data_IF_946004732637
#
_entry.id   IF_946004732637
#
_cell.length_a   1.000
_cell.length_b   1.000
_cell.length_c   1.000
_cell.angle_alpha   90.00
_cell.angle_beta   90.00
_cell.angle_gamma   90.00
#
_symmetry.space_group_name_H-M   'P 1'
#
loop_
_entity.id
_entity.type
_entity.pdbx_description
1 polymer ?
#
# COMPACT_ATOMS: atom_id res chain seq x y z
N UNK A 1 36.64 -15.22 -22.46
CA UNK A 1 36.07 -14.57 -21.79
C UNK A 1 34.42 -14.15 -21.09
N UNK A 2 34.01 -14.95 -20.62
CA UNK A 2 32.81 -15.35 -20.14
C UNK A 2 32.02 -13.68 -19.43
N UNK A 3 31.51 -12.64 -20.11
CA UNK A 3 30.40 -11.85 -19.33
C UNK A 3 29.25 -12.29 -18.96
N UNK A 4 29.48 -12.62 -17.54
CA UNK A 4 28.07 -12.64 -16.87
C UNK A 4 27.55 -11.17 -16.87
N UNK A 5 26.59 -10.98 -17.54
CA UNK A 5 25.76 -9.63 -17.27
C UNK A 5 25.02 -9.94 -16.43
N UNK A 6 25.36 -8.87 -14.99
CA UNK A 6 24.46 -8.98 -14.00
C UNK A 6 22.81 -8.99 -14.23
N UNK A 7 22.02 -9.59 -14.75
CA UNK A 7 20.79 -9.34 -14.48
C UNK A 7 20.50 -8.67 -13.17
N UNK A 8 20.98 -7.47 -13.19
CA UNK A 8 20.02 -6.42 -12.13
C UNK A 8 18.59 -6.62 -12.13
N UNK A 9 17.49 -7.45 -11.33
CA UNK A 9 16.68 -7.66 -11.21
C UNK A 9 15.74 -6.22 -10.62
N UNK A 10 15.56 -5.57 -11.26
CA UNK A 10 15.09 -4.11 -10.49
C UNK A 10 13.57 -5.22 -10.25
N UNK A 11 13.66 -5.70 -9.10
CA UNK A 11 12.65 -5.74 -8.62
C UNK A 11 11.54 -4.76 -9.15
N UNK A 12 11.05 -4.75 -9.23
CA UNK A 12 9.34 -3.39 -9.78
C UNK A 12 8.86 -3.51 -8.61
N UNK A 13 8.90 -2.44 -8.08
CA UNK A 13 9.08 -2.13 -6.43
C UNK A 13 7.06 -2.55 -6.19
N UNK A 14 7.21 -3.69 -5.25
CA UNK A 14 6.02 -4.09 -4.90
C UNK A 14 4.95 -2.86 -4.85
N UNK A 15 3.86 -3.23 -5.15
CA UNK A 15 2.57 -2.19 -4.34
C UNK A 15 2.40 -2.63 -3.58
N UNK A 16 1.93 -1.94 -2.55
CA UNK A 16 0.44 -2.14 -1.91
C UNK A 16 -0.28 -3.23 -2.40
N UNK A 17 -0.35 -4.39 -2.04
CA UNK A 17 -1.87 -5.05 -3.01
C UNK A 17 -2.99 -4.29 -3.03
N UNK A 18 -3.29 -4.19 -1.51
CA UNK A 18 -4.40 -2.92 -1.58
C UNK A 18 -3.87 -1.56 -0.43
N UNK A 19 -4.51 -0.72 -0.99
CA UNK A 19 -4.52 0.77 -0.43
C UNK A 19 -4.90 0.43 0.91
N UNK A 20 -5.01 1.41 1.33
CA UNK A 20 -5.08 2.34 2.66
C UNK A 20 -6.56 2.17 3.58
N UNK A 21 -7.49 1.43 3.06
CA UNK A 21 -9.11 1.21 2.99
C UNK A 21 -9.37 -0.19 3.86
N UNK A 22 -8.54 -1.40 3.66
CA UNK A 22 -9.01 -2.39 4.69
C UNK A 22 -9.48 -2.22 6.05
N UNK A 23 -10.00 -2.38 6.46
CA UNK A 23 -10.42 -2.11 8.12
C UNK A 23 -10.58 -3.88 8.74
N UNK A 24 -10.94 -4.47 7.96
CA UNK A 24 -11.15 -5.91 9.02
C UNK A 24 -11.23 -7.03 6.95
N UNK A 25 -11.06 -8.30 7.87
CA UNK A 25 -11.09 -9.28 6.58
C UNK A 25 -11.82 -10.50 7.23
N UNK A 26 -12.95 -10.62 6.34
CA UNK A 26 -13.72 -11.90 6.44
C UNK A 26 -13.20 -13.31 6.17
N UNK A 27 -12.76 -13.91 7.27
CA UNK A 27 -12.51 -15.35 7.16
C UNK A 27 -13.27 -16.44 7.09
N UNK A 28 -12.47 -17.55 6.16
CA UNK A 28 -13.41 -18.62 6.34
C UNK A 28 -13.77 -19.26 7.87
N UNK A 29 -14.81 -19.85 8.13
CA UNK A 29 -15.79 -20.41 9.25
C UNK A 29 -15.56 -19.15 10.53
N UNK A 30 -16.40 -18.28 10.11
CA UNK A 30 -17.47 -17.06 10.71
C UNK A 30 -16.40 -16.76 11.36
N UNK A 31 -15.46 -16.20 11.23
CA UNK A 31 -14.01 -15.37 12.09
C UNK A 31 -13.79 -13.89 11.13
N UNK A 32 -13.11 -13.14 11.37
CA UNK A 32 -12.61 -11.90 10.86
C UNK A 32 -11.41 -11.85 11.68
N UNK A 33 -10.34 -10.71 10.67
CA UNK A 33 -9.42 -10.14 11.58
C UNK A 33 -9.80 -8.43 11.57
N UNK A 34 -8.82 -7.87 12.12
CA UNK A 34 -8.75 -6.73 11.95
C UNK A 34 -7.16 -6.32 11.60
N UNK A 35 -7.20 -4.82 10.49
CA UNK A 35 -6.32 -4.89 9.73
C UNK A 35 -5.20 -3.89 10.13
N UNK A 36 -4.79 -4.06 11.72
CA UNK A 36 -3.98 -3.49 12.55
C UNK A 36 -2.44 -4.13 12.55
N UNK A 37 -1.58 -3.57 11.79
CA UNK A 37 -0.03 -3.60 11.50
C UNK A 37 0.13 -5.15 12.51
N UNK A 38 -0.40 -6.05 11.56
CA UNK A 38 -0.51 -7.74 12.29
C UNK A 38 -0.39 -8.43 10.51
N UNK A 39 0.45 -9.94 10.67
CA UNK A 39 0.14 -10.97 9.85
C UNK A 39 -1.08 -11.71 9.87
N UNK A 40 -1.14 -12.65 8.76
CA UNK A 40 -2.15 -13.46 8.72
C UNK A 40 -1.63 -13.99 7.11
N UNK A 41 -1.04 -15.60 7.49
CA UNK A 41 -0.79 -16.50 6.23
C UNK A 41 -0.16 -15.98 5.21
N UNK A 42 0.97 -15.26 5.81
CA UNK A 42 2.13 -14.08 5.15
C UNK A 42 1.88 -13.20 4.23
N UNK A 43 0.45 -12.26 4.88
CA UNK A 43 -0.30 -10.91 4.31
C UNK A 43 -0.06 -10.08 5.50
N UNK A 44 0.76 -9.16 5.26
CA UNK A 44 0.79 -8.58 6.18
C UNK A 44 -0.93 -7.23 6.30
N UNK A 45 -1.24 -6.75 7.02
CA UNK A 45 -2.27 -5.88 7.03
C UNK A 45 -2.06 -4.36 7.67
N UNK A 46 -1.36 -3.58 7.55
CA UNK A 46 -1.45 -2.53 8.11
C UNK A 46 -2.41 -1.35 8.06
N UNK A 47 -1.97 0.04 9.01
CA UNK A 47 -3.48 1.15 8.75
C UNK A 47 -3.24 1.56 7.26
N UNK A 48 -2.13 1.20 6.69
CA UNK A 48 -1.58 2.50 5.51
C UNK A 48 -1.46 1.48 4.42
N UNK A 49 -2.14 0.36 4.59
CA UNK A 49 -2.56 -0.85 3.51
C UNK A 49 -1.96 -2.57 3.73
N UNK A 50 -2.12 -3.38 2.89
CA UNK A 50 -1.71 -4.54 2.83
C UNK A 50 -0.43 -5.32 1.83
N UNK A 51 0.20 -5.93 1.94
CA UNK A 51 1.68 -6.27 1.43
C UNK A 51 1.69 -7.81 2.21
N UNK A 52 2.69 -8.54 0.65
CA UNK A 52 3.08 -9.75 1.45
C UNK A 52 4.78 -9.36 3.00
N UNK A 53 4.08 -9.99 3.97
CA UNK A 53 4.92 -10.32 5.14
C UNK A 53 6.56 -9.61 5.07
N UNK A 54 7.04 -10.17 3.89
CA UNK A 54 8.53 -9.80 3.43
C UNK A 54 8.68 -8.87 2.26
N UNK A 55 7.70 -8.09 2.19
CA UNK A 55 7.64 -6.65 2.01
C UNK A 55 7.79 -5.53 2.68
N UNK A 56 7.35 -5.83 4.44
CA UNK A 56 7.39 -4.80 5.42
C UNK A 56 8.85 -3.94 5.35
N UNK A 57 8.56 -3.44 5.30
CA UNK A 57 9.99 -2.16 5.61
C UNK A 57 9.31 -1.37 7.58
N UNK A 58 10.55 -0.65 8.07
CA UNK A 58 10.06 -0.06 9.03
C UNK A 58 9.92 1.29 8.92
N UNK A 59 9.23 2.53 9.11
CA UNK A 59 8.51 3.60 9.14
C UNK A 59 9.42 4.40 9.93
N UNK A 60 10.36 5.28 9.64
CA UNK A 60 11.07 6.06 10.39
C UNK A 60 10.54 7.61 10.04
N UNK A 61 11.06 8.23 10.99
CA UNK A 61 10.67 9.49 11.24
C UNK A 61 12.21 10.57 10.29
N UNK A 62 11.98 11.96 10.69
CA UNK A 62 12.84 12.89 10.05
C UNK A 62 14.47 12.66 10.82
N UNK A 63 14.02 12.09 12.10
CA UNK A 63 14.84 11.85 13.33
C UNK A 63 15.44 10.48 13.22
N UNK A 64 14.63 9.46 12.34
CA UNK A 64 15.05 8.09 12.88
C UNK A 64 14.14 6.88 13.71
N UNK A 65 13.35 7.78 14.07
CA UNK A 65 12.65 7.49 15.42
C UNK A 65 11.19 7.42 15.02
N UNK A 66 10.36 6.05 14.39
CA UNK A 66 9.19 5.73 15.00
C UNK A 66 8.95 5.20 15.70
N UNK A 67 9.67 3.94 16.20
CA UNK A 67 9.62 3.27 17.55
C UNK A 67 10.63 3.93 18.95
N UNK A 68 9.61 4.77 19.49
CA UNK A 68 10.03 4.76 20.89
C UNK A 68 10.30 3.36 21.74
N UNK A 69 11.71 3.16 22.52
CA UNK A 69 12.05 2.31 23.04
C UNK A 69 11.09 1.92 24.02
N UNK A 70 10.63 0.86 23.89
CA UNK A 70 8.92 0.05 24.60
C UNK A 70 7.90 0.46 23.90
N UNK A 71 7.92 0.73 22.41
CA UNK A 71 6.59 0.28 21.65
C UNK A 71 7.19 -0.32 20.22
N UNK A 72 5.58 -0.71 19.61
CA UNK A 72 5.92 -1.85 19.10
C UNK A 72 6.70 -1.44 17.70
N UNK A 73 7.52 -1.39 16.74
CA UNK A 73 7.97 -1.50 15.51
C UNK A 73 6.70 -0.66 14.71
N UNK A 74 6.62 0.38 13.77
CA UNK A 74 5.82 0.93 12.74
C UNK A 74 6.30 0.13 11.93
N UNK A 75 5.81 -1.03 11.65
CA UNK A 75 5.61 -1.74 10.09
C UNK A 75 4.50 -0.89 9.13
N UNK A 76 5.44 -1.17 7.73
CA UNK A 76 4.27 -0.60 6.97
C UNK A 76 5.32 -1.11 5.86
N UNK A 77 4.18 -1.53 4.47
CA UNK A 77 4.11 -1.75 3.48
C UNK A 77 5.06 -0.74 2.62
N UNK A 78 6.38 -1.49 1.40
CA UNK A 78 7.08 -0.87 0.76
C UNK A 78 6.32 0.33 -0.34
N UNK A 79 7.04 1.08 -0.41
CA UNK A 79 5.87 2.39 -1.35
C UNK A 79 5.19 2.93 -1.22
N UNK A 80 4.42 1.85 0.48
CA UNK A 80 3.21 2.98 1.08
C UNK A 80 3.28 4.38 0.48
N UNK A 81 1.96 4.76 0.42
CA UNK A 81 1.77 5.98 0.22
C UNK A 81 2.35 7.45 1.82
N UNK A 82 2.15 6.57 2.60
CA UNK A 82 2.97 7.51 4.05
C UNK A 82 4.55 7.61 3.80
N UNK A 83 4.94 6.84 2.90
CA UNK A 83 6.83 7.04 3.28
C UNK A 83 6.56 8.34 2.00
N UNK A 84 5.17 9.08 0.99
CA UNK A 84 6.10 9.94 0.44
C UNK A 84 5.60 11.35 1.18
N UNK A 85 5.53 11.30 2.41
CA UNK A 85 4.86 12.76 2.86
C UNK A 85 6.96 12.90 3.40
N UNK A 86 6.72 14.54 3.66
CA UNK A 86 7.88 15.13 3.96
C UNK A 86 8.06 14.54 5.46
N UNK A 87 9.50 14.67 5.61
CA UNK A 87 9.75 13.25 6.91
C UNK A 87 9.97 12.34 7.53
N UNK A 88 9.22 11.72 6.48
CA UNK A 88 9.39 10.28 6.61
C UNK A 88 10.23 9.65 5.49
N UNK A 89 10.29 8.67 5.99
CA UNK A 89 11.56 7.89 5.60
C UNK A 89 11.42 6.15 5.75
N UNK A 90 12.16 4.82 5.68
CA UNK A 90 12.22 3.90 5.63
C UNK A 90 13.31 2.98 5.55
N UNK A 91 13.15 1.86 6.61
CA UNK A 91 14.64 1.00 6.32
C UNK A 91 13.65 -0.24 6.67
N UNK A 92 14.67 -1.80 6.06
CA UNK A 92 14.89 -2.47 6.07
C UNK A 92 14.67 -3.22 7.50
N UNK A 93 13.62 -4.30 7.63
CA UNK A 93 13.83 -4.91 8.79
C UNK A 93 15.35 -6.11 9.35
N UNK A 94 15.29 -6.01 10.61
CA UNK A 94 16.33 -6.88 11.21
C UNK A 94 15.56 -8.24 10.58
N UNK A 95 16.28 -9.36 11.16
CA UNK A 95 16.05 -10.93 11.41
C UNK A 95 14.94 -10.80 12.34
N UNK A 96 15.21 -10.18 13.58
CA UNK A 96 13.99 -10.10 15.08
C UNK A 96 12.97 -9.27 14.93
N UNK A 97 12.66 -8.08 14.22
CA UNK A 97 12.02 -7.40 13.81
C UNK A 97 10.79 -7.38 12.34
N UNK A 98 9.44 -8.53 13.56
CA UNK A 98 8.75 -9.27 12.69
C UNK A 98 7.57 -8.58 13.56
N UNK A 99 6.97 -8.55 12.04
CA UNK A 99 5.26 -8.12 12.27
C UNK A 99 4.57 -9.20 13.60
N UNK A 100 3.46 -8.86 14.55
CA UNK A 100 2.81 -9.47 15.40
C UNK A 100 1.95 -10.34 14.32
N UNK A 101 1.22 -11.57 15.02
CA UNK A 101 -0.12 -11.93 14.13
C UNK A 101 -0.98 -11.57 14.00
N UNK A 102 -2.17 -11.57 13.28
CA UNK A 102 -3.35 -10.97 13.67
C UNK A 102 -4.36 -11.58 14.73
N UNK A 103 -4.65 -11.16 15.40
CA UNK A 103 -5.74 -11.56 16.20
C UNK A 103 -7.40 -12.09 15.57
N UNK A 104 -7.51 -13.53 15.79
CA UNK A 104 -8.89 -13.42 15.04
C UNK A 104 -10.15 -13.84 16.15
N UNK A 105 -11.03 -12.80 15.53
CA UNK A 105 -12.52 -12.36 16.30
C UNK A 105 -13.51 -13.54 15.57
N UNK A 106 -14.19 -13.48 16.52
CA UNK A 106 -15.45 -14.76 16.04
C UNK A 106 -16.40 -13.61 15.04
N UNK A 107 -17.12 -13.98 13.92
CA UNK A 107 -17.98 -13.29 13.55
C UNK A 107 -19.33 -13.74 13.95
N UNK A 108 -19.77 -12.89 14.68
CA UNK A 108 -21.02 -12.97 15.12
C UNK A 108 -22.36 -12.23 14.54
N UNK A 109 -22.02 -11.31 14.15
CA UNK A 109 -22.49 -10.34 12.58
C UNK A 109 -22.17 -9.98 12.08
N UNK A 110 -22.49 -10.35 10.29
CA UNK A 110 -21.32 -9.92 9.76
C UNK A 110 -21.86 -8.39 9.36
N UNK A 111 -22.95 -7.81 9.57
CA UNK A 111 -23.33 -6.74 9.53
C UNK A 111 -22.78 -5.64 10.50
N UNK A 112 -21.90 -6.16 11.88
CA UNK A 112 -21.67 -5.12 12.59
C UNK A 112 -19.99 -5.85 13.34
N UNK A 113 -19.31 -5.57 12.03
CA UNK A 113 -17.63 -5.58 12.82
C UNK A 113 -16.87 -4.76 13.00
N UNK A 114 -16.27 -4.43 14.06
CA UNK A 114 -16.07 -3.69 14.29
C UNK A 114 -14.53 -3.96 15.10
N UNK A 115 -13.37 -2.74 14.27
CA UNK A 115 -12.46 -2.71 14.48
C UNK A 115 -11.78 -1.35 15.17
N UNK A 116 -11.11 -1.76 16.32
CA UNK A 116 -10.63 -0.31 17.24
C UNK A 116 -9.58 0.64 16.79
N UNK A 117 -9.08 0.08 15.39
CA UNK A 117 -8.23 0.91 14.91
C UNK A 117 -8.54 2.27 15.11
N UNK A 118 -6.87 2.53 15.68
CA UNK A 118 -6.23 4.00 16.05
C UNK A 118 -5.99 4.78 14.26
N UNK A 119 -7.09 5.10 13.31
CA UNK A 119 -7.02 5.42 12.18
C UNK A 119 -7.42 6.85 11.96
N UNK A 120 -7.45 7.46 10.98
CA UNK A 120 -7.34 9.02 10.71
C UNK A 120 -9.14 8.96 10.56
N UNK A 121 -9.26 9.75 10.95
CA UNK A 121 -11.22 10.26 10.97
C UNK A 121 -11.30 10.64 9.71
N UNK A 122 -12.44 10.04 8.37
CA UNK A 122 -13.02 9.99 7.83
C UNK A 122 -12.14 9.14 6.39
N UNK A 123 -11.62 8.31 6.39
CA UNK A 123 -10.91 7.28 5.45
C UNK A 123 -12.43 6.09 5.20
N UNK A 124 -12.67 5.99 4.16
CA UNK A 124 -14.05 4.97 3.94
C UNK A 124 -13.11 3.67 4.25
N UNK A 125 -13.13 3.53 4.85
CA UNK A 125 -13.05 1.55 5.15
C UNK A 125 -14.11 0.68 5.04
N UNK A 126 -13.13 -0.24 4.62
CA UNK A 126 -13.68 -1.37 3.89
C UNK A 126 -13.82 -2.52 4.20
N UNK A 127 -14.72 -4.05 4.65
CA UNK A 127 -14.60 -4.88 5.22
C UNK A 127 -13.99 -6.07 3.99
N UNK A 128 -13.49 -6.45 3.75
CA UNK A 128 -12.96 -7.44 2.49
C UNK A 128 -13.26 -9.02 2.85
N UNK A 129 -12.81 -9.37 1.86
CA UNK A 129 -13.26 -11.45 1.93
C UNK A 129 -11.69 -11.94 2.27
N UNK A 130 -11.58 -13.07 2.57
CA UNK A 130 -10.26 -13.25 2.54
C UNK A 130 -9.88 -13.92 0.79
N UNK A 131 -10.93 -14.70 0.65
CA UNK A 131 -10.87 -14.86 -1.03
C UNK A 131 -10.56 -13.99 -2.01
N UNK A 132 -10.68 -12.39 -1.69
CA UNK A 132 -10.34 -11.32 -2.58
C UNK A 132 -8.82 -10.86 -2.38
N UNK A 133 -8.52 -11.23 -0.87
CA UNK A 133 -7.43 -11.35 -0.45
C UNK A 133 -6.03 -12.02 -1.87
N UNK A 134 -6.88 -13.73 -1.09
CA UNK A 134 -5.86 -14.42 -1.87
C UNK A 134 -5.53 -14.31 -3.38
N UNK A 135 -7.25 -13.84 -4.42
CA UNK A 135 -7.10 -13.33 -5.70
C UNK A 135 -6.05 -12.52 -5.59
N UNK A 136 -5.81 -11.39 -5.11
CA UNK A 136 -5.01 -10.12 -5.39
C UNK A 136 -3.52 -10.83 -5.09
N UNK A 137 -3.23 -11.82 -4.24
CA UNK A 137 -2.19 -12.40 -3.74
C UNK A 137 -1.63 -12.88 -5.14
N UNK A 138 -2.38 -13.98 -6.06
CA UNK A 138 -2.80 -14.62 -7.04
C UNK A 138 -2.17 -13.71 -8.38
N UNK A 139 -2.98 -12.43 -8.33
CA UNK A 139 -2.73 -11.89 -9.35
C UNK A 139 -1.14 -11.23 -9.31
N UNK A 140 -0.76 -11.03 -8.05
CA UNK A 140 0.71 -10.24 -7.96
C UNK A 140 1.15 -11.24 -8.34
N UNK A 141 1.34 -12.59 -7.67
CA UNK A 141 2.77 -13.68 -8.13
C UNK A 141 2.27 -13.89 -9.52
N UNK A 142 1.24 -14.21 -10.27
CA UNK A 142 1.27 -14.29 -12.05
C UNK A 142 1.32 -13.16 -12.57
N UNK A 143 1.37 -12.25 -11.69
CA UNK A 143 2.54 -10.42 -12.11
C UNK A 143 3.98 -9.45 -12.31
N UNK A 144 4.47 -11.31 -12.06
CA UNK A 144 5.49 -11.14 -12.78
C UNK A 144 5.80 -10.86 -14.18
N UNK A 145 4.85 -11.61 -14.55
CA UNK A 145 4.40 -10.54 -15.87
C UNK A 145 3.28 -9.61 -15.69
N UNK A 146 3.76 -8.70 -15.55
CA UNK A 146 3.31 -7.03 -16.32
C UNK A 146 1.60 -7.14 -15.61
N UNK A 147 1.12 -6.60 -14.48
CA UNK A 147 0.11 -5.35 -13.99
C UNK A 147 0.28 -4.37 -15.41
N UNK A 148 0.31 -4.18 -16.42
CA UNK A 148 -0.05 -3.43 -17.57
C UNK A 148 -1.42 -3.87 -17.45
N UNK A 149 -2.46 -2.70 -17.11
CA UNK A 149 -3.75 -2.67 -17.84
C UNK A 149 -3.19 -3.05 -19.08
N UNK A 150 -4.24 -3.92 -20.31
CA UNK A 150 -4.16 -4.09 -21.65
C UNK A 150 -4.14 -2.32 -21.89
N UNK A 151 -3.47 -1.40 -22.79
CA UNK A 151 -3.11 -0.66 -22.50
C UNK A 151 -3.47 -0.31 -24.20
N UNK A 152 -4.54 -0.07 -24.74
CA UNK A 152 -4.80 0.13 -26.01
C UNK A 152 -3.50 1.12 -26.58
N UNK A 153 -2.68 0.16 -27.58
CA UNK A 153 -1.38 0.69 -28.09
C UNK A 153 -1.56 2.27 -28.63
N UNK A 154 -1.26 3.11 -27.95
CA UNK A 154 -1.06 4.95 -28.05
C UNK A 154 -1.85 5.04 -26.49
N UNK A 155 -1.76 5.04 -25.48
CA UNK A 155 -1.84 6.21 -24.42
C UNK A 155 -0.49 5.86 -23.41
N UNK A 156 0.02 7.18 -22.88
CA UNK A 156 0.73 7.73 -22.10
C UNK A 156 0.77 6.46 -21.02
N UNK A 157 1.92 6.06 -20.43
CA UNK A 157 2.17 5.26 -19.50
C UNK A 157 1.80 5.84 -18.21
N UNK A 158 0.88 5.62 -17.18
CA UNK A 158 0.76 5.88 -15.63
C UNK A 158 1.62 6.88 -14.75
N UNK A 159 3.59 6.28 -14.72
CA UNK A 159 4.15 7.29 -14.79
C UNK A 159 4.41 9.10 -15.09
N UNK A 160 3.89 8.90 -16.81
CA UNK A 160 4.46 9.82 -17.69
C UNK A 160 2.76 10.91 -16.98
N UNK A 161 1.68 10.26 -16.71
CA UNK A 161 0.95 10.77 -16.40
C UNK A 161 0.46 11.60 -14.83
N UNK A 162 1.60 10.53 -14.32
CA UNK A 162 1.90 11.27 -12.71
C UNK A 162 2.85 12.53 -12.85
N UNK A 163 3.34 12.42 -13.81
CA UNK A 163 4.69 13.39 -14.08
C UNK A 163 3.80 14.60 -14.69
N UNK A 164 2.72 14.55 -15.43
CA UNK A 164 1.93 15.71 -16.05
C UNK A 164 1.32 16.46 -14.76
N UNK A 165 0.75 15.49 -14.19
CA UNK A 165 -0.29 15.98 -13.07
C UNK A 165 0.66 16.84 -11.81
N UNK A 166 2.15 16.10 -11.49
CA UNK A 166 2.75 16.67 -11.17
C UNK A 166 3.24 18.21 -11.36
N UNK A 167 3.43 18.34 -12.92
CA UNK A 167 3.88 19.11 -13.28
C UNK A 167 2.69 20.74 -13.59
N UNK A 168 0.94 20.22 -13.18
CA UNK A 168 0.27 21.02 -13.35
C UNK A 168 -0.15 21.67 -11.81
N UNK A 169 0.10 20.86 -11.05
CA UNK A 169 0.10 21.00 -9.24
C UNK A 169 1.34 21.95 -9.09
N UNK A 170 2.66 21.42 -9.98
CA UNK A 170 3.87 22.92 -9.58
C UNK A 170 3.70 23.79 -9.88
N UNK A 171 2.89 24.37 -11.48
CA UNK A 171 2.65 25.36 -11.87
C UNK A 171 1.36 26.13 -11.33
N UNK A 172 0.63 26.12 -10.24
CA UNK A 172 -0.21 26.46 -9.76
C UNK A 172 -0.50 27.08 -8.90
N UNK A 173 -0.98 28.57 -8.96
CA UNK A 173 -0.20 29.60 -7.97
C UNK A 173 -1.67 29.92 -6.93
N UNK A 174 -2.20 29.07 -7.09
CA UNK A 174 -4.12 29.05 -6.15
C UNK A 174 -3.69 28.12 -4.81
N UNK A 175 -4.59 27.83 -4.00
CA UNK A 175 -4.48 26.96 -2.66
C UNK A 175 -4.31 26.08 -2.67
N UNK A 176 -3.85 25.10 -2.27
CA UNK A 176 -3.37 23.61 -2.11
C UNK A 176 -4.47 22.72 -2.94
N UNK A 177 -5.70 23.03 -2.34
CA UNK A 177 -6.98 22.47 -3.17
C UNK A 177 -7.28 22.48 -4.68
N UNK A 178 -7.24 24.24 -4.73
CA UNK A 178 -7.27 23.97 -6.49
C UNK A 178 -6.33 23.83 -7.24
N UNK A 179 -4.66 23.50 -6.40
CA UNK A 179 -3.59 22.68 -7.33
C UNK A 179 -4.02 21.34 -7.21
N UNK A 180 -4.50 20.94 -6.34
CA UNK A 180 -4.50 19.22 -6.28
C UNK A 180 -5.74 18.89 -7.11
N UNK A 181 -6.82 19.60 -7.12
CA UNK A 181 -7.54 19.42 -8.08
C UNK A 181 -7.33 19.60 -9.52
N UNK A 182 -6.34 20.39 -10.04
CA UNK A 182 -5.35 20.67 -11.24
C UNK A 182 -4.57 19.49 -11.56
N UNK A 183 -3.90 19.01 -10.69
CA UNK A 183 -2.98 17.79 -10.52
C UNK A 183 -3.91 16.77 -10.97
N UNK A 184 -4.46 16.37 -10.29
CA UNK A 184 -6.09 15.01 -10.37
C UNK A 184 -6.20 15.45 -12.43
N UNK A 185 -6.91 16.35 -12.05
CA UNK A 185 -7.43 16.28 -13.12
C UNK A 185 -6.66 16.20 -14.56
N UNK A 186 -5.36 16.63 -14.33
CA UNK A 186 -4.05 16.56 -15.98
C UNK A 186 -3.69 14.85 -15.62
N UNK A 187 -3.88 14.04 -14.23
CA UNK A 187 -3.17 12.44 -14.73
C UNK A 187 -4.56 12.37 -15.17
N UNK A 188 -5.66 12.79 -14.90
CA UNK A 188 -7.05 12.04 -15.48
C UNK A 188 -7.04 11.96 -16.65
N UNK A 189 -6.92 13.36 -17.19
CA UNK A 189 -6.85 14.02 -19.05
C UNK A 189 -5.78 12.79 -20.01
N UNK A 190 -4.57 12.98 -18.94
CA UNK A 190 -3.81 12.28 -19.83
C UNK A 190 -3.66 10.33 -19.55
N UNK A 191 -4.59 10.00 -18.61
CA UNK A 191 -4.77 8.67 -18.80
C UNK A 191 -6.02 8.31 -20.07
N UNK A 192 -6.81 9.63 -20.02
CA UNK A 192 -7.81 8.98 -21.15
C UNK A 192 -7.37 9.55 -22.22
N UNK A 193 -6.16 10.10 -22.69
CA UNK A 193 -6.06 10.42 -24.11
C UNK A 193 -6.53 11.74 -24.24
N UNK A 194 -7.11 12.85 -23.70
CA UNK A 194 -7.63 13.94 -23.66
C UNK A 194 -6.76 15.01 -23.56
#
# INVERSE_FOLDING_TARGET
>A
MHSLSLLLGAAAGVKAMLGSEIDAVVLPGNQFLCADNCVHQRVFFGTSGACLENETVLLQDENGYFSQPGFEPDFTCRGAPVLSYPGHSQRERTADEVPNQCDLSPLTDPNNIVCPANREAGTKLKIVKWADVEKLLEEAAAGEASFTPQQPAGQKSREQCAREGQQAFAKCDKGFAECDRLGRAAVESCLTGQ
#
